data_IF_249849487223
#
_entry.id   IF_249849487223
#
_cell.length_a   1.000
_cell.length_b   1.000
_cell.length_c   1.000
_cell.angle_alpha   90.00
_cell.angle_beta   90.00
_cell.angle_gamma   90.00
#
_symmetry.space_group_name_H-M   'P 1'
#
loop_
_entity.id
_entity.type
_entity.pdbx_description
1 polymer ?
#
# COMPACT_ATOMS: atom_id res chain seq x y z
N UNK A 1 -50.07 53.76 4.03
CA UNK A 1 -48.28 53.14 3.68
C UNK A 1 -48.28 52.03 4.00
N UNK A 2 -48.39 50.67 3.23
CA UNK A 2 -48.77 49.51 3.45
C UNK A 2 -47.10 48.85 2.76
N UNK A 3 -45.98 48.41 3.87
CA UNK A 3 -44.84 47.96 3.21
C UNK A 3 -44.75 46.71 2.92
N UNK A 4 -44.68 46.31 1.68
CA UNK A 4 -44.27 44.57 1.27
C UNK A 4 -43.19 44.44 1.80
N UNK A 5 -42.63 42.96 2.34
CA UNK A 5 -41.53 42.27 2.47
C UNK A 5 -41.64 40.99 1.97
N UNK A 6 -41.29 40.52 0.58
CA UNK A 6 -41.11 39.48 -0.20
C UNK A 6 -40.32 38.71 0.28
N UNK A 7 -40.66 37.24 0.94
CA UNK A 7 -39.94 35.55 0.99
C UNK A 7 -39.81 35.27 -0.12
N UNK A 8 -38.33 34.95 -0.51
CA UNK A 8 -38.21 34.16 -1.98
C UNK A 8 -38.60 32.86 -1.66
N UNK A 9 -39.51 32.32 -2.59
CA UNK A 9 -40.27 31.06 -2.97
C UNK A 9 -39.43 29.39 -2.33
N UNK A 10 -40.00 28.69 -2.09
CA UNK A 10 -39.85 27.48 -1.87
C UNK A 10 -40.34 27.06 -3.44
N UNK A 11 -39.35 26.38 -4.22
CA UNK A 11 -39.43 25.72 -5.56
C UNK A 11 -39.49 24.12 -4.92
N UNK A 12 -40.83 23.75 -5.62
CA UNK A 12 -40.95 22.13 -5.61
C UNK A 12 -40.81 21.16 -7.06
N UNK A 13 -39.68 20.38 -6.04
CA UNK A 13 -39.09 19.02 -7.00
C UNK A 13 -38.33 19.09 -7.96
N UNK A 14 -37.09 18.32 -7.29
CA UNK A 14 -35.98 18.22 -7.64
C UNK A 14 -36.10 16.37 -8.01
N UNK A 15 -36.36 15.71 -9.65
CA UNK A 15 -36.39 14.37 -9.99
C UNK A 15 -35.33 13.83 -9.71
N UNK A 16 -35.75 12.15 -9.33
CA UNK A 16 -34.43 11.24 -9.36
C UNK A 16 -33.39 11.09 -10.05
N UNK A 17 -32.94 12.04 -10.62
CA UNK A 17 -32.25 11.93 -11.69
C UNK A 17 -30.86 12.34 -11.36
N UNK A 18 -30.71 13.10 -10.07
CA UNK A 18 -29.13 13.83 -10.14
C UNK A 18 -28.62 12.56 -9.51
N UNK A 19 -27.88 10.83 -9.15
CA UNK A 19 -27.38 10.29 -8.84
C UNK A 19 -26.81 9.55 -9.89
N UNK A 20 -26.01 10.12 -10.18
CA UNK A 20 -25.02 9.68 -11.37
C UNK A 20 -24.06 10.49 -11.53
N UNK A 21 -22.57 10.09 -10.88
CA UNK A 21 -21.31 10.03 -10.79
C UNK A 21 -20.78 10.12 -9.21
N UNK A 22 -20.83 8.96 -8.56
CA UNK A 22 -19.69 8.67 -7.96
C UNK A 22 -19.40 7.57 -8.56
N UNK A 23 -18.23 7.67 -9.09
CA UNK A 23 -17.45 7.39 -10.23
C UNK A 23 -16.65 6.26 -9.71
N UNK A 24 -17.18 5.07 -9.98
CA UNK A 24 -16.04 4.34 -9.78
C UNK A 24 -14.90 3.94 -9.46
N UNK A 25 -14.33 4.18 -8.66
CA UNK A 25 -12.74 4.75 -8.77
C UNK A 25 -12.47 3.11 -9.41
N UNK A 26 -12.22 3.50 -10.31
CA UNK A 26 -10.90 1.75 -10.67
C UNK A 26 -10.05 1.80 -9.96
N UNK A 27 -10.38 -0.02 -9.50
CA UNK A 27 -9.74 -0.55 -8.50
C UNK A 27 -8.17 -0.86 -8.57
N UNK A 28 -7.22 0.36 -8.17
CA UNK A 28 -5.96 0.37 -8.82
C UNK A 28 -5.75 -1.02 -7.82
N UNK A 29 -5.00 -2.06 -8.56
CA UNK A 29 -4.50 -3.15 -7.51
C UNK A 29 -2.80 -3.16 -7.36
N UNK A 30 -2.33 -3.56 -5.97
CA UNK A 30 -0.73 -3.37 -6.16
C UNK A 30 -0.27 -5.10 -6.47
N UNK A 31 0.68 -4.92 -6.64
CA UNK A 31 1.52 -6.51 -6.85
C UNK A 31 3.03 -5.88 -5.74
N UNK A 32 2.67 -6.88 -4.56
CA UNK A 32 4.16 -7.35 -4.11
C UNK A 32 4.76 -7.84 -4.32
N UNK A 33 5.95 -7.91 -4.69
CA UNK A 33 6.93 -9.19 -4.86
C UNK A 33 8.02 -8.88 -3.95
N UNK A 34 8.14 -9.89 -2.87
CA UNK A 34 9.43 -10.24 -2.50
C UNK A 34 10.23 -11.01 -2.60
N UNK A 35 11.36 -10.33 -2.72
CA UNK A 35 12.60 -11.52 -3.10
C UNK A 35 13.93 -11.64 -2.30
N UNK A 36 14.03 -12.86 -1.36
CA UNK A 36 14.92 -13.09 -0.68
C UNK A 36 16.40 -13.21 -1.34
N UNK A 37 17.33 -12.61 -1.40
CA UNK A 37 18.66 -12.92 -2.06
C UNK A 37 19.69 -13.33 -1.11
N UNK A 38 20.65 -13.64 -1.42
CA UNK A 38 21.74 -14.68 -0.65
C UNK A 38 22.53 -13.07 0.11
N UNK A 39 22.76 -13.42 1.58
CA UNK A 39 23.82 -12.08 2.24
C UNK A 39 25.08 -11.58 1.52
N UNK A 40 25.41 -10.48 1.57
CA UNK A 40 25.86 -9.06 0.39
C UNK A 40 25.83 -9.15 -1.00
N UNK A 41 25.19 -9.58 -1.04
CA UNK A 41 24.76 -9.67 -2.43
C UNK A 41 23.49 -8.27 -2.90
N UNK A 42 22.44 -8.10 -1.85
CA UNK A 42 21.52 -7.16 -1.89
C UNK A 42 21.52 -5.77 -2.57
N UNK A 43 23.33 -5.15 -3.21
CA UNK A 43 23.71 -3.90 -3.69
C UNK A 43 23.95 -3.87 -5.24
N UNK A 44 24.37 -5.68 -5.40
CA UNK A 44 24.56 -5.98 -6.88
C UNK A 44 23.03 -6.00 -7.42
N UNK A 45 21.72 -7.02 -6.48
CA UNK A 45 21.14 -6.65 -7.02
C UNK A 45 20.20 -5.57 -7.44
N UNK A 46 20.02 -4.61 -6.47
CA UNK A 46 19.51 -2.98 -6.62
C UNK A 46 20.31 -2.25 -7.65
N UNK A 47 21.36 -2.59 -7.77
CA UNK A 47 22.60 -1.81 -9.17
C UNK A 47 22.16 -2.52 -10.46
N UNK A 48 21.57 -3.69 -10.48
CA UNK A 48 21.44 -4.24 -12.05
C UNK A 48 19.43 -3.63 -12.19
N UNK A 49 18.91 -3.91 -10.79
CA UNK A 49 17.58 -3.43 -11.32
C UNK A 49 17.42 -1.60 -11.70
N UNK A 50 18.03 -0.95 -10.79
CA UNK A 50 18.75 0.34 -10.73
C UNK A 50 18.76 0.79 -12.58
N UNK A 51 19.68 -0.02 -13.03
CA UNK A 51 20.42 -0.39 -14.50
C UNK A 51 19.39 -0.47 -15.46
N UNK A 52 18.06 -1.26 -15.48
CA UNK A 52 16.77 -1.79 -16.09
C UNK A 52 16.10 -1.15 -15.87
N UNK A 53 15.75 -0.26 -14.52
CA UNK A 53 14.46 0.45 -14.03
C UNK A 53 14.26 1.36 -15.15
N UNK A 54 14.88 2.45 -16.07
CA UNK A 54 14.12 3.70 -16.82
C UNK A 54 13.56 3.11 -17.83
N UNK A 55 13.80 1.57 -18.86
CA UNK A 55 12.99 0.75 -19.66
C UNK A 55 12.00 0.64 -18.95
N UNK A 56 11.69 -0.01 -17.98
CA UNK A 56 10.89 -0.85 -17.35
C UNK A 56 9.58 0.70 -17.24
N UNK A 57 10.16 1.67 -16.44
CA UNK A 57 8.81 2.61 -16.01
C UNK A 57 8.44 3.06 -17.45
N UNK A 58 8.81 3.17 -18.75
CA UNK A 58 8.03 3.30 -19.50
C UNK A 58 6.89 2.37 -19.91
N UNK A 59 6.34 1.48 -19.05
CA UNK A 59 5.51 0.41 -19.52
C UNK A 59 4.98 0.30 -17.97
N UNK A 60 5.03 0.90 -17.29
CA UNK A 60 4.38 1.40 -16.24
C UNK A 60 5.15 2.05 -14.89
N UNK A 61 4.63 2.40 -14.39
CA UNK A 61 5.55 3.43 -12.87
C UNK A 61 5.73 2.06 -11.97
N UNK A 62 7.01 2.41 -11.47
CA UNK A 62 7.23 1.50 -9.68
C UNK A 62 6.55 2.32 -8.88
N UNK A 63 6.12 1.82 -8.19
CA UNK A 63 5.15 2.25 -6.62
C UNK A 63 5.99 2.28 -5.57
N UNK A 64 6.96 1.53 -5.42
CA UNK A 64 8.23 1.69 -4.53
C UNK A 64 8.81 0.28 -4.75
N UNK A 65 10.11 0.83 -3.89
CA UNK A 65 11.32 -0.69 -3.61
C UNK A 65 12.08 -0.36 -2.53
N UNK A 66 11.82 -1.64 -1.69
CA UNK A 66 12.63 -1.58 -0.42
C UNK A 66 13.81 -2.66 -0.03
N UNK A 67 14.61 -2.37 0.73
CA UNK A 67 15.25 -3.57 1.50
C UNK A 67 15.02 -4.03 3.15
N UNK A 68 14.92 -4.85 3.67
CA UNK A 68 14.53 -5.19 4.97
C UNK A 68 15.92 -4.72 5.87
N UNK A 69 15.34 -3.75 6.72
CA UNK A 69 16.77 -3.60 7.59
C UNK A 69 16.56 -4.78 9.19
N UNK A 70 15.13 -4.33 9.32
CA UNK A 70 14.64 -5.41 10.81
C UNK A 70 13.90 -6.42 10.03
N UNK A 71 13.91 -7.25 10.70
CA UNK A 71 12.30 -8.51 10.00
C UNK A 71 13.83 -10.24 9.51
N UNK A 72 13.03 -10.39 8.29
CA UNK A 72 13.22 -11.25 7.22
C UNK A 72 14.83 -10.09 6.67
N UNK A 73 15.87 -10.61 6.93
CA UNK A 73 17.29 -9.76 6.31
C UNK A 73 17.63 -10.08 5.13
N UNK A 74 17.91 -9.15 4.29
CA UNK A 74 18.50 -9.53 2.73
C UNK A 74 17.17 -9.33 1.47
N UNK A 75 15.74 -8.98 2.39
CA UNK A 75 15.02 -9.32 1.63
C UNK A 75 14.78 -7.73 0.68
N UNK A 76 14.80 -8.24 -0.64
CA UNK A 76 13.92 -6.80 -1.08
C UNK A 76 12.24 -6.90 -1.78
N UNK A 77 11.72 -5.89 -1.36
CA UNK A 77 10.06 -5.76 -1.43
C UNK A 77 9.96 -4.58 -2.40
N UNK A 78 9.12 -4.84 -3.67
CA UNK A 78 8.82 -4.11 -4.58
C UNK A 78 7.26 -4.00 -4.62
N UNK A 79 6.75 -2.54 -4.67
CA UNK A 79 5.10 -2.34 -5.07
C UNK A 79 5.11 -2.08 -6.54
N UNK A 80 4.57 -2.49 -7.09
CA UNK A 80 4.03 -2.01 -8.66
C UNK A 80 2.71 -2.14 -9.15
N UNK A 81 1.84 -1.04 -8.65
CA UNK A 81 0.42 -0.08 -9.17
C UNK A 81 0.30 -0.61 -10.51
N UNK A 82 -0.62 -1.50 -10.65
CA UNK A 82 -1.77 -1.24 -12.20
C UNK A 82 -3.21 -0.96 -12.24
N UNK A 83 -3.95 -0.47 -13.20
CA UNK A 83 -5.02 -0.29 -13.25
C UNK A 83 -6.24 -1.54 -12.68
N UNK A 84 -5.76 -3.13 -13.12
CA UNK A 84 -6.26 -4.08 -13.60
C UNK A 84 -5.38 -4.97 -13.83
N UNK A 85 -5.91 -6.27 -13.08
CA UNK A 85 -5.10 -6.93 -14.20
C UNK A 85 -4.81 -7.69 -15.50
N UNK A 86 -5.75 -6.98 -16.03
CA UNK A 86 -5.15 -6.87 -17.62
C UNK A 86 -4.50 -6.00 -18.24
N UNK A 87 -4.35 -4.92 -17.59
CA UNK A 87 -3.34 -3.88 -17.79
C UNK A 87 -1.73 -4.62 -17.64
N UNK A 88 -2.05 -5.34 -15.75
CA UNK A 88 -0.76 -5.96 -15.37
C UNK A 88 -0.23 -7.05 -16.53
N UNK A 89 -1.24 -7.79 -17.17
CA UNK A 89 -0.55 -8.56 -18.11
C UNK A 89 0.14 -7.99 -19.46
N UNK A 90 -0.73 -6.99 -20.07
CA UNK A 90 0.15 -6.50 -20.97
C UNK A 90 1.40 -5.76 -20.88
N UNK A 91 1.60 -5.36 -19.49
CA UNK A 91 2.74 -4.75 -19.14
C UNK A 91 4.14 -5.58 -18.88
N UNK A 92 3.36 -6.74 -18.50
CA UNK A 92 4.41 -7.87 -18.21
C UNK A 92 5.01 -9.22 -19.40
N UNK A 93 3.78 -9.04 -20.42
CA UNK A 93 4.23 -9.41 -22.24
C UNK A 93 5.14 -8.66 -22.90
N UNK A 94 4.85 -6.39 -22.78
CA UNK A 94 5.83 -6.20 -23.00
C UNK A 94 7.44 -6.18 -22.32
N UNK A 95 7.27 -6.17 -21.11
CA UNK A 95 8.68 -6.35 -20.14
C UNK A 95 9.10 -7.05 -20.14
N UNK A 96 9.27 -8.74 -20.74
CA UNK A 96 9.93 -9.72 -21.41
C UNK A 96 10.40 -8.99 -22.36
N UNK A 97 9.72 -8.82 -23.43
CA UNK A 97 10.87 -8.10 -24.64
C UNK A 97 11.53 -6.85 -24.24
N UNK A 98 11.69 -6.54 -23.45
CA UNK A 98 12.72 -5.37 -22.82
C UNK A 98 13.58 -6.08 -22.02
N UNK A 99 13.92 -7.18 -21.79
CA UNK A 99 14.66 -8.04 -20.83
C UNK A 99 14.51 -8.05 -19.22
N UNK A 100 13.03 -7.60 -19.30
CA UNK A 100 12.87 -7.42 -17.72
C UNK A 100 12.32 -8.76 -16.89
N UNK A 101 12.92 -9.53 -16.07
CA UNK A 101 13.47 -8.53 -14.93
C UNK A 101 14.88 -8.96 -15.49
N UNK A 102 15.72 -8.07 -14.78
CA UNK A 102 16.97 -7.95 -15.19
C UNK A 102 18.13 -9.49 -14.18
N UNK A 103 19.05 -10.24 -15.09
CA UNK A 103 19.03 -11.45 -14.62
C UNK A 103 20.04 -11.24 -12.91
N UNK A 104 19.34 -12.16 -12.23
CA UNK A 104 19.61 -11.85 -11.01
C UNK A 104 19.71 -13.68 -10.19
N UNK A 105 19.57 -14.31 -11.19
CA UNK A 105 19.55 -16.17 -10.43
C UNK A 105 20.52 -16.75 -9.53
N UNK A 106 21.92 -15.88 -9.84
CA UNK A 106 22.81 -16.15 -8.70
C UNK A 106 22.49 -16.05 -7.38
N UNK A 107 21.50 -14.93 -7.43
CA UNK A 107 21.44 -14.43 -5.90
C UNK A 107 20.18 -14.72 -5.25
N UNK A 108 18.93 -14.62 -6.34
CA UNK A 108 17.74 -15.67 -5.62
C UNK A 108 17.89 -16.65 -4.82
N UNK A 109 17.07 -16.27 -3.82
CA UNK A 109 16.81 -17.81 -2.84
C UNK A 109 15.37 -17.76 -2.93
N UNK A 110 14.36 -17.14 -2.93
CA UNK A 110 12.94 -17.01 -2.67
C UNK A 110 12.40 -15.83 -3.49
N UNK A 111 11.24 -16.09 -3.92
CA UNK A 111 10.45 -15.19 -4.92
C UNK A 111 9.23 -15.61 -4.17
N UNK A 112 8.23 -14.48 -3.79
CA UNK A 112 6.82 -14.64 -3.58
C UNK A 112 6.53 -13.30 -4.18
N UNK A 113 4.83 -13.40 -4.97
CA UNK A 113 4.17 -12.37 -5.68
C UNK A 113 2.86 -12.55 -4.79
N UNK A 114 2.25 -11.04 -4.58
CA UNK A 114 0.65 -11.17 -4.35
C UNK A 114 0.15 -10.20 -5.38
N UNK A 115 -0.65 -10.24 -5.48
CA UNK A 115 -1.85 -9.07 -5.94
C UNK A 115 -3.04 -8.37 -4.65
N UNK A 116 -2.77 -7.09 -4.58
CA UNK A 116 -3.25 -6.48 -3.26
C UNK A 116 -4.67 -5.87 -3.50
N UNK A 117 -5.86 -6.01 -2.89
CA UNK A 117 -6.89 -5.04 -3.15
C UNK A 117 -7.02 -3.62 -2.13
N UNK A 118 -6.94 -2.80 -2.26
CA UNK A 118 -6.78 -1.52 -1.26
C UNK A 118 -7.81 -1.93 -0.33
N UNK A 119 -8.27 -1.51 1.16
CA UNK A 119 -8.70 -1.69 1.73
C UNK A 119 -9.75 0.10 1.48
N UNK A 120 -10.78 0.05 1.60
CA UNK A 120 -11.95 1.13 1.59
C UNK A 120 -11.41 2.53 1.94
N UNK A 121 -10.96 2.81 3.18
CA UNK A 121 -10.06 3.41 3.69
C UNK A 121 -8.56 3.91 3.00
N UNK A 122 -8.12 2.85 2.09
CA UNK A 122 -6.43 3.21 1.81
C UNK A 122 -7.04 4.32 1.16
N UNK A 123 -5.44 5.06 1.57
CA UNK A 123 -5.24 6.47 0.56
C UNK A 123 -4.92 6.22 -0.72
N UNK A 124 -5.24 6.94 -1.83
CA UNK A 124 -4.50 7.04 -3.01
C UNK A 124 -3.44 6.58 -3.29
N UNK A 125 -2.41 5.60 -3.77
CA UNK A 125 -1.67 4.60 -3.89
C UNK A 125 -0.58 5.89 -4.37
N UNK A 126 0.38 6.88 -3.74
CA UNK A 126 0.93 8.25 -4.24
C UNK A 126 2.54 7.79 -3.74
N UNK A 127 3.40 8.39 -4.83
CA UNK A 127 4.65 8.10 -4.64
C UNK A 127 5.21 9.85 -4.04
N UNK A 128 6.11 10.29 -3.68
CA UNK A 128 6.57 11.03 -3.24
C UNK A 128 7.33 11.14 -1.97
N UNK A 129 8.11 11.85 -1.23
CA UNK A 129 9.13 11.80 0.37
C UNK A 129 7.70 11.87 1.39
N UNK A 130 8.07 10.23 1.94
CA UNK A 130 7.34 10.42 2.90
C UNK A 130 8.00 9.99 4.37
N UNK A 131 9.12 9.49 4.11
CA UNK A 131 10.30 9.19 5.75
C UNK A 131 11.62 8.42 5.07
N UNK A 132 12.26 7.82 5.85
CA UNK A 132 13.50 7.40 5.64
C UNK A 132 12.96 5.64 5.40
N UNK A 133 12.30 5.69 6.55
CA UNK A 133 11.93 4.04 7.50
C UNK A 133 10.20 3.57 7.31
N UNK A 134 10.39 2.43 6.38
CA UNK A 134 8.75 1.96 6.25
C UNK A 134 8.44 0.57 7.28
N UNK A 135 7.44 0.98 7.99
CA UNK A 135 7.07 -0.46 8.30
C UNK A 135 6.36 -0.90 8.06
N UNK A 136 6.56 -2.09 7.86
CA UNK A 136 5.66 -2.99 7.15
C UNK A 136 5.02 -3.82 7.32
N UNK A 137 3.69 -4.21 7.67
CA UNK A 137 3.15 -5.32 8.58
C UNK A 137 1.95 -5.81 7.65
N UNK A 138 2.02 -7.85 7.81
CA UNK A 138 1.35 -8.89 6.97
C UNK A 138 0.84 -9.24 7.90
N UNK A 139 -0.29 -9.50 8.26
CA UNK A 139 -0.83 -9.97 8.97
C UNK A 139 -2.08 -11.41 8.43
N UNK A 140 -1.92 -12.45 8.94
CA UNK A 140 -3.06 -13.37 8.31
C UNK A 140 -4.22 -13.49 9.46
N UNK A 141 -5.77 -13.02 8.39
CA UNK A 141 -6.50 -13.30 9.72
C UNK A 141 -7.05 -14.82 9.19
N UNK A 142 -8.28 -14.67 9.97
CA UNK A 142 -9.32 -16.21 9.76
C UNK A 142 -9.84 -15.56 8.65
N UNK A 143 -10.60 -17.26 7.54
CA UNK A 143 -11.15 -17.04 6.67
C UNK A 143 -12.47 -15.95 6.72
N UNK A 144 -13.11 -15.41 5.73
CA UNK A 144 -14.02 -14.57 6.32
C UNK A 144 -14.13 -13.75 6.52
N UNK A 145 -12.84 -13.07 7.90
CA UNK A 145 -13.10 -12.02 8.47
C UNK A 145 -12.37 -10.49 8.08
N UNK A 146 -11.80 -10.45 7.00
CA UNK A 146 -11.72 -9.71 6.44
C UNK A 146 -12.45 -8.01 6.68
N UNK A 147 -13.79 -8.65 6.37
CA UNK A 147 -14.99 -7.49 6.07
C UNK A 147 -14.74 -6.81 7.82
N UNK A 148 -15.07 -7.80 8.78
CA UNK A 148 -14.71 -7.41 10.08
C UNK A 148 -13.49 -6.90 10.35
N UNK A 149 -12.62 -7.23 9.88
CA UNK A 149 -11.41 -6.09 10.02
C UNK A 149 -11.46 -4.58 9.23
N UNK A 150 -12.11 -4.82 8.27
CA UNK A 150 -12.09 -3.32 7.49
C UNK A 150 -12.92 -2.19 8.62
N UNK A 151 -14.11 -3.00 9.22
CA UNK A 151 -15.01 -2.31 10.02
C UNK A 151 -14.59 -2.22 11.46
N UNK A 152 -13.59 -2.93 11.97
CA UNK A 152 -12.88 -2.67 13.29
C UNK A 152 -11.73 -1.38 13.10
N UNK A 153 -10.78 -0.85 11.94
CA UNK A 153 -10.18 -0.30 11.40
C UNK A 153 -11.00 1.31 11.13
N UNK A 154 -12.82 1.29 10.43
CA UNK A 154 -13.12 2.42 10.05
C UNK A 154 -12.86 3.48 11.24
N UNK A 155 -13.25 3.32 12.18
CA UNK A 155 -13.67 4.69 13.47
C UNK A 155 -12.19 4.83 13.58
N UNK A 156 -10.96 4.36 14.06
CA UNK A 156 -10.17 4.76 13.89
C UNK A 156 -9.11 5.00 12.85
N UNK A 157 -9.05 4.82 11.68
CA UNK A 157 -8.02 5.35 10.55
C UNK A 157 -7.75 6.90 10.22
N UNK A 158 -9.20 7.51 10.41
CA UNK A 158 -8.58 8.80 10.08
C UNK A 158 -7.82 9.79 11.05
N UNK A 159 -7.82 9.18 12.34
CA UNK A 159 -7.52 9.76 13.44
C UNK A 159 -6.07 9.20 13.71
N UNK A 160 -5.98 8.11 13.49
CA UNK A 160 -4.34 7.29 13.33
C UNK A 160 -3.45 8.17 11.75
N UNK A 161 -4.21 8.73 10.61
CA UNK A 161 -3.77 8.83 9.44
C UNK A 161 -3.15 10.26 9.87
N UNK A 162 -3.97 11.17 10.74
CA UNK A 162 -3.44 12.79 11.64
C UNK A 162 -2.11 12.32 11.95
N UNK A 163 -2.10 11.30 12.85
CA UNK A 163 -0.35 10.96 13.25
C UNK A 163 0.57 10.64 12.66
N UNK A 164 0.44 9.79 12.01
CA UNK A 164 1.15 8.94 10.56
C UNK A 164 0.49 8.68 9.23
N UNK A 165 0.39 9.54 8.38
CA UNK A 165 0.24 9.40 6.79
C UNK A 165 0.34 7.92 6.60
N UNK A 166 -0.10 7.05 6.30
CA UNK A 166 0.46 5.86 5.83
C UNK A 166 0.51 5.82 4.21
N UNK A 167 1.43 4.91 3.49
CA UNK A 167 1.69 4.67 2.05
C UNK A 167 0.21 4.11 1.79
N UNK A 168 -0.24 3.25 1.98
CA UNK A 168 -1.69 2.29 1.92
C UNK A 168 -1.78 0.96 2.87
N UNK A 169 -3.42 0.41 2.50
CA UNK A 169 -3.36 -0.46 3.45
C UNK A 169 -4.43 -1.50 2.07
N UNK A 170 -4.22 -2.73 2.22
CA UNK A 170 -4.75 -3.74 1.51
C UNK A 170 -5.00 -4.99 1.98
N UNK A 171 -5.32 -6.06 0.65
CA UNK A 171 -5.78 -7.37 1.04
C UNK A 171 -5.53 -7.91 0.53
N UNK A 172 -5.07 -8.96 0.23
CA UNK A 172 -4.84 -10.34 -0.78
C UNK A 172 -5.78 -10.65 -1.52
N UNK A 173 -5.86 -10.29 -2.74
CA UNK A 173 -6.59 -11.28 -3.97
C UNK A 173 -6.47 -12.30 -4.29
N UNK A 174 -4.46 -12.79 -4.77
CA UNK A 174 -4.09 -13.40 -4.97
C UNK A 174 -2.23 -13.44 -4.56
N UNK A 175 -2.28 -14.93 -3.70
CA UNK A 175 -1.52 -15.22 -2.75
C UNK A 175 -1.67 -15.90 -1.29
N UNK A 176 -1.23 -15.64 -0.17
CA UNK A 176 -1.58 -15.79 1.28
C UNK A 176 -3.12 -15.49 1.08
N UNK A 177 -4.18 -16.59 1.78
CA UNK A 177 -5.35 -16.25 1.63
C UNK A 177 -5.63 -15.28 3.02
N UNK A 178 -6.14 -14.35 3.10
CA UNK A 178 -6.82 -13.60 3.91
C UNK A 178 -5.78 -12.47 4.48
N UNK A 179 -4.76 -12.41 3.82
CA UNK A 179 -3.57 -11.53 4.49
C UNK A 179 -3.44 -10.01 4.09
N UNK A 180 -3.76 -9.16 5.39
CA UNK A 180 -3.84 -7.68 5.22
C UNK A 180 -2.18 -7.19 5.32
N UNK A 181 -2.25 -6.03 4.96
CA UNK A 181 -0.91 -5.64 4.41
C UNK A 181 -1.50 -3.77 4.58
N UNK A 182 -0.23 -3.02 5.32
CA UNK A 182 -0.06 -1.91 5.20
C UNK A 182 1.20 -1.18 5.59
N UNK A 183 1.36 -0.32 5.06
CA UNK A 183 3.13 0.17 5.51
C UNK A 183 3.07 1.56 5.47
N UNK A 184 3.53 1.84 6.85
CA UNK A 184 3.65 2.86 7.69
C UNK A 184 5.15 3.73 7.13
N UNK A 185 4.83 4.71 6.43
CA UNK A 185 6.11 5.61 6.52
C UNK A 185 6.69 6.78 7.87
N UNK A 186 8.05 6.84 8.26
CA UNK A 186 8.34 7.19 9.23
C UNK A 186 9.87 8.21 9.01
N UNK A 187 10.53 8.68 9.34
CA UNK A 187 11.79 10.06 9.48
C UNK A 187 12.57 8.80 10.12
N UNK A 188 12.11 8.29 11.08
CA UNK A 188 13.27 7.57 11.67
C UNK A 188 12.75 6.01 12.46
N UNK A 189 13.40 5.33 13.41
CA UNK A 189 12.85 3.71 14.28
C UNK A 189 12.02 5.05 15.59
N UNK A 190 12.79 6.03 15.99
CA UNK A 190 12.84 6.73 17.33
C UNK A 190 10.97 7.55 17.23
N UNK A 191 11.07 7.96 16.03
CA UNK A 191 9.52 8.90 15.42
C UNK A 191 8.80 7.28 15.38
N UNK A 192 8.94 6.55 14.65
CA UNK A 192 8.39 5.12 14.73
C UNK A 192 7.68 4.57 15.97
N UNK A 193 8.54 4.88 17.08
CA UNK A 193 8.53 4.37 18.65
C UNK A 193 7.89 5.37 19.28
N UNK A 194 7.39 6.73 19.23
CA UNK A 194 7.09 7.35 19.96
C UNK A 194 5.47 7.81 19.60
N UNK A 195 5.73 7.89 17.88
CA UNK A 195 4.23 7.83 17.41
C UNK A 195 3.20 6.67 17.75
N UNK A 196 3.72 5.59 17.57
CA UNK A 196 2.77 4.32 18.56
C UNK A 196 2.64 4.27 20.06
N UNK A 197 3.46 4.54 20.55
CA UNK A 197 2.91 4.76 22.10
C UNK A 197 2.30 6.00 22.42
N UNK A 198 2.24 7.00 21.60
CA UNK A 198 1.44 7.70 21.38
C UNK A 198 -0.18 7.35 21.13
N UNK A 199 -0.21 6.57 20.31
CA UNK A 199 -1.29 6.11 19.14
C UNK A 199 -2.22 5.00 20.40
N UNK A 200 -1.24 4.55 21.47
CA UNK A 200 -2.05 3.51 22.14
C UNK A 200 -2.19 4.47 23.33
N UNK A 201 -1.66 5.14 24.16
CA UNK A 201 -2.03 5.93 25.11
C UNK A 201 -3.46 6.80 24.68
N UNK A 202 -3.16 7.19 23.63
CA UNK A 202 -4.78 8.05 23.25
C UNK A 202 -5.67 7.14 22.90
N UNK A 203 -5.58 5.37 22.84
CA UNK A 203 -6.80 4.39 22.63
C UNK A 203 -7.32 4.71 21.58
N UNK A 204 -6.07 5.38 20.25
CA UNK A 204 -6.32 5.75 19.04
C UNK A 204 -6.04 4.20 18.02
N UNK A 205 -5.25 3.51 18.57
CA UNK A 205 -4.56 2.46 17.97
C UNK A 205 -3.96 1.23 18.78
N UNK A 206 -4.29 0.34 18.55
CA UNK A 206 -4.89 -0.83 17.06
C UNK A 206 -6.15 -0.89 17.49
N UNK A 207 -6.74 -1.12 16.66
CA UNK A 207 -7.81 -1.90 16.40
C UNK A 207 -8.57 -3.11 16.85
N UNK A 208 -9.34 -3.45 17.08
CA UNK A 208 -9.82 -4.91 17.88
C UNK A 208 -10.27 -6.10 17.51
N UNK A 209 -9.04 -6.40 16.81
CA UNK A 209 -8.99 -7.47 15.56
C UNK A 209 -8.05 -8.75 16.13
N UNK A 210 -7.85 -8.79 16.95
CA UNK A 210 -6.91 -9.83 17.68
C UNK A 210 -7.73 -11.02 18.18
N UNK A 211 -9.14 -11.74 17.82
CA UNK A 211 -10.31 -12.46 18.07
C UNK A 211 -9.66 -13.35 16.85
N UNK A 212 -9.86 -12.65 15.51
CA UNK A 212 -9.31 -12.81 14.19
C UNK A 212 -7.82 -13.30 14.08
N UNK A 213 -6.94 -13.05 14.54
CA UNK A 213 -5.75 -12.74 14.17
C UNK A 213 -4.79 -14.06 14.14
N UNK A 214 -4.64 -14.71 12.77
CA UNK A 214 -4.09 -15.91 13.09
C UNK A 214 -2.42 -15.92 13.32
N UNK A 215 -1.59 -15.13 12.23
CA UNK A 215 -0.10 -14.50 12.08
C UNK A 215 0.17 -13.06 12.13
N UNK A 216 1.09 -12.40 12.39
CA UNK A 216 1.34 -11.26 12.25
C UNK A 216 2.99 -11.16 11.93
N UNK A 217 3.56 -10.54 10.81
CA UNK A 217 4.96 -10.30 9.68
C UNK A 217 4.87 -8.36 10.40
N UNK A 218 6.11 -8.07 11.17
CA UNK A 218 6.36 -7.21 10.86
C UNK A 218 8.10 -6.76 10.32
N UNK A 219 8.24 -5.87 9.28
CA UNK A 219 9.62 -4.94 9.15
C UNK A 219 9.92 -3.87 8.85
N UNK A 220 11.12 -3.35 9.58
CA UNK A 220 11.39 -1.72 8.97
C UNK A 220 12.16 -2.60 7.78
N UNK A 221 11.86 -1.56 6.91
CA UNK A 221 12.77 -1.19 5.65
C UNK A 221 12.85 -0.12 5.34
N UNK A 222 14.15 0.16 4.43
CA UNK A 222 14.34 1.00 3.78
C UNK A 222 14.41 1.24 2.40
N UNK A 223 13.93 2.52 1.95
CA UNK A 223 13.82 2.74 0.33
C UNK A 223 15.06 2.94 0.10
N UNK A 224 15.39 2.00 -1.40
CA UNK A 224 16.41 1.94 -2.68
C UNK A 224 16.47 3.59 -2.95
N UNK A 225 17.80 3.68 -3.18
CA UNK A 225 18.24 5.55 -3.69
C UNK A 225 17.27 5.62 -4.75
N UNK A 226 16.79 4.89 -5.66
CA UNK A 226 16.07 5.07 -6.32
C UNK A 226 14.54 4.69 -6.50
N UNK A 227 14.22 4.47 -5.11
CA UNK A 227 12.98 4.34 -4.67
C UNK A 227 11.58 5.65 -5.18
N UNK A 228 10.56 5.68 -5.55
CA UNK A 228 9.87 6.62 -5.58
C UNK A 228 9.11 7.27 -4.34
N UNK A 229 9.48 6.34 -3.11
CA UNK A 229 9.11 6.13 -1.50
C UNK A 229 10.00 6.47 -0.93
N UNK A 230 11.52 7.81 -1.25
CA UNK A 230 11.81 8.41 -0.87
C UNK A 230 11.76 10.02 -0.87
#
# INVERSE_FOLDING_TARGET
MNAQIQMPGCKPGATPADQKNSGERESMIVEMRTTLVKPMTQKKVEERFAQALPERQKLSPLGGFFHTDVGTLNQIIELWPYENMAQREDVQARAVKIGWPPDNREFVIEQDTKILKPAPFSPPFKTGKFGNVYEIRQYIYQSGTIPKVIEAWIPLIEARMKMSPMVGCWYTEIGPVNQWVHIWPFQDAAERQRVRAEAVERKMWPPVTAEWLLRMENCLALPASFSPLR
#
